data_IF_981928581342
#
_entry.id   IF_981928581342
#
_cell.length_a   1.000
_cell.length_b   1.000
_cell.length_c   1.000
_cell.angle_alpha   90.00
_cell.angle_beta   90.00
_cell.angle_gamma   90.00
#
_symmetry.space_group_name_H-M   'P 1'
#
loop_
_entity.id
_entity.type
_entity.pdbx_description
1 polymer ?
#
# COMPACT_ATOMS: atom_id res chain seq x y z
N UNK A 1 -18.92 36.44 10.46
CA UNK A 1 -18.97 35.35 11.39
C UNK A 1 -18.28 34.39 10.06
N UNK A 2 -17.42 33.40 10.95
CA UNK A 2 -16.31 33.01 10.47
C UNK A 2 -16.83 32.07 9.38
N UNK A 3 -16.69 31.61 8.34
CA UNK A 3 -17.05 30.36 7.27
C UNK A 3 -15.06 30.00 7.20
N UNK A 4 -15.48 28.66 8.48
CA UNK A 4 -14.85 27.54 8.72
C UNK A 4 -15.49 26.60 7.70
N UNK A 5 -15.59 27.08 6.81
CA UNK A 5 -15.43 25.77 5.69
C UNK A 5 -14.74 24.42 6.02
N UNK A 6 -14.68 23.36 5.69
CA UNK A 6 -13.81 22.58 5.89
C UNK A 6 -12.99 22.47 4.57
N UNK A 7 -11.91 22.82 4.35
CA UNK A 7 -11.61 22.39 3.01
C UNK A 7 -11.73 21.24 2.66
N UNK A 8 -12.38 20.88 1.27
CA UNK A 8 -12.80 19.44 0.65
C UNK A 8 -11.63 18.69 0.98
N UNK A 9 -11.48 17.93 2.18
CA UNK A 9 -10.46 16.78 2.07
C UNK A 9 -10.07 16.41 0.38
N UNK A 10 -8.78 16.32 0.45
CA UNK A 10 -7.90 16.12 -0.78
C UNK A 10 -7.75 14.87 -0.76
N UNK A 11 -8.40 14.13 -1.19
CA UNK A 11 -8.46 12.49 -0.77
C UNK A 11 -7.14 11.49 -2.08
N UNK A 12 -6.93 12.71 -2.65
CA UNK A 12 -5.46 12.27 -3.96
C UNK A 12 -4.54 12.14 -3.08
N UNK A 13 -4.54 13.21 -2.02
CA UNK A 13 -3.40 12.47 -0.76
C UNK A 13 -3.02 11.29 -0.25
N UNK A 14 -4.36 10.33 -0.18
CA UNK A 14 -4.16 9.14 0.79
C UNK A 14 -4.15 8.38 -0.55
N UNK A 15 -4.49 8.28 -2.04
CA UNK A 15 -4.23 7.21 -2.89
C UNK A 15 -2.46 7.23 -3.26
N UNK A 16 -2.05 8.64 -3.55
CA UNK A 16 -0.56 8.99 -3.57
C UNK A 16 -0.06 8.38 -2.54
N UNK A 17 -0.38 8.39 -1.35
CA UNK A 17 0.66 8.00 -0.56
C UNK A 17 0.63 6.72 0.21
N UNK A 18 -0.95 5.74 -0.18
CA UNK A 18 -1.00 4.17 -0.43
C UNK A 18 -0.35 3.51 -1.67
N UNK A 19 -0.61 4.73 -2.85
CA UNK A 19 0.72 3.94 -4.22
C UNK A 19 2.40 3.90 -3.36
N UNK A 20 2.54 4.79 -2.77
CA UNK A 20 4.25 4.46 -2.46
C UNK A 20 4.31 3.38 -1.33
N UNK A 21 3.67 3.30 -0.56
CA UNK A 21 3.82 2.21 0.09
C UNK A 21 3.20 0.91 -0.29
N UNK A 22 2.70 0.80 -1.47
CA UNK A 22 2.64 -0.33 -2.01
C UNK A 22 3.94 -0.37 -2.73
N UNK A 23 4.12 0.62 -3.64
CA UNK A 23 5.61 0.69 -3.87
C UNK A 23 6.79 -0.02 -3.36
N UNK A 24 7.13 1.11 -2.32
CA UNK A 24 7.93 0.44 -1.09
C UNK A 24 8.27 -0.96 -0.70
N UNK A 25 6.84 -1.42 -0.61
CA UNK A 25 6.26 -2.75 0.06
C UNK A 25 6.90 -4.44 -1.13
N UNK A 26 6.66 -3.22 -2.41
CA UNK A 26 7.29 -4.47 -3.32
C UNK A 26 8.82 -4.63 -3.62
N UNK A 27 9.16 -3.30 -3.55
CA UNK A 27 10.59 -3.52 -3.39
C UNK A 27 11.14 -3.78 -2.26
N UNK A 28 10.92 -3.60 -1.38
CA UNK A 28 11.34 -4.39 0.03
C UNK A 28 11.02 -6.22 -0.22
N UNK A 29 9.84 -6.58 -1.21
CA UNK A 29 9.78 -8.12 -1.06
C UNK A 29 10.68 -8.69 -2.02
N UNK A 30 10.92 -7.69 -3.11
CA UNK A 30 12.04 -8.19 -3.91
C UNK A 30 13.53 -8.42 -3.50
N UNK A 31 14.00 -7.27 -3.04
CA UNK A 31 15.35 -7.12 -1.98
C UNK A 31 14.83 -8.39 -0.96
N UNK A 32 13.98 -8.97 -0.39
CA UNK A 32 13.93 -9.89 0.74
C UNK A 32 14.00 -11.16 -0.47
N UNK A 33 13.88 -11.22 -1.68
CA UNK A 33 13.49 -12.48 -2.13
C UNK A 33 15.08 -12.76 -3.04
N UNK A 34 15.90 -11.67 -3.32
CA UNK A 34 17.30 -11.71 -3.57
C UNK A 34 18.10 -12.16 -2.41
N UNK A 35 18.08 -11.69 -1.19
CA UNK A 35 18.73 -12.55 0.01
C UNK A 35 18.94 -13.94 -0.08
N UNK A 36 17.43 -14.31 -0.46
CA UNK A 36 16.91 -16.05 -0.08
C UNK A 36 18.83 -16.63 -1.19
N UNK A 37 18.91 -16.04 -2.11
CA UNK A 37 20.44 -16.93 -2.86
C UNK A 37 21.32 -17.01 -2.13
N UNK A 38 21.81 -16.53 -0.75
CA UNK A 38 22.71 -16.51 0.24
C UNK A 38 21.89 -17.47 1.45
N UNK A 39 21.12 -17.35 1.96
CA UNK A 39 20.16 -17.83 2.83
C UNK A 39 20.21 -19.39 2.75
N UNK A 40 19.92 -19.90 4.57
CA UNK A 40 19.54 -21.20 4.34
C UNK A 40 18.34 -21.75 4.59
N UNK A 41 18.00 -23.24 4.98
CA UNK A 41 16.35 -23.01 4.87
C UNK A 41 15.86 -22.82 5.62
N UNK A 42 16.11 -22.13 6.94
CA UNK A 42 15.06 -22.05 7.97
C UNK A 42 15.08 -20.15 7.56
N UNK A 43 16.20 -19.69 7.10
CA UNK A 43 15.70 -17.97 7.13
C UNK A 43 14.94 -17.78 5.56
N UNK A 44 14.92 -18.63 4.72
CA UNK A 44 14.24 -18.90 3.00
C UNK A 44 12.74 -19.12 3.65
N UNK A 45 12.43 -19.39 4.64
CA UNK A 45 11.12 -19.98 5.27
C UNK A 45 10.36 -19.06 5.41
N UNK A 46 11.13 -18.46 6.60
CA UNK A 46 10.87 -16.75 7.10
C UNK A 46 10.85 -15.74 6.29
N UNK A 47 11.66 -15.34 5.28
CA UNK A 47 11.73 -14.60 4.15
C UNK A 47 10.29 -14.68 3.10
N UNK A 48 9.65 -16.40 3.09
CA UNK A 48 8.68 -16.32 2.21
C UNK A 48 7.52 -16.22 3.07
N UNK A 49 7.40 -16.32 4.12
CA UNK A 49 6.19 -15.97 5.02
C UNK A 49 6.14 -14.69 5.28
N UNK A 50 7.08 -13.81 5.20
CA UNK A 50 7.19 -12.36 5.17
C UNK A 50 6.40 -12.36 3.69
N UNK A 51 7.24 -12.30 2.95
CA UNK A 51 6.67 -11.79 1.52
C UNK A 51 4.99 -12.27 1.52
N UNK A 52 4.91 -13.68 1.71
CA UNK A 52 3.25 -13.74 1.61
C UNK A 52 2.18 -12.89 2.91
N UNK A 53 2.89 -12.33 3.97
CA UNK A 53 2.25 -11.61 4.38
C UNK A 53 1.85 -10.05 3.60
N UNK A 54 3.12 -9.47 3.52
CA UNK A 54 3.08 -8.01 2.86
C UNK A 54 2.50 -8.51 1.44
N UNK A 55 2.14 -9.52 0.88
CA UNK A 55 1.51 -9.44 -0.49
C UNK A 55 -0.19 -9.12 0.02
N UNK A 56 -1.09 -10.02 1.01
CA UNK A 56 -1.70 -9.85 1.74
C UNK A 56 -2.48 -8.43 1.91
N UNK A 57 -0.93 -7.66 2.56
CA UNK A 57 -1.10 -6.42 3.02
C UNK A 57 -1.52 -5.08 1.95
N UNK A 58 -0.68 -5.67 0.36
CA UNK A 58 -0.30 -4.85 -0.64
C UNK A 58 -2.12 -5.19 -1.19
N UNK A 59 -2.74 -6.44 -1.25
CA UNK A 59 -4.39 -6.44 -1.55
C UNK A 59 -4.95 -5.44 -0.94
N UNK A 60 -4.74 -5.62 0.53
CA UNK A 60 -5.70 -4.60 1.27
C UNK A 60 -5.41 -3.02 0.59
N UNK A 61 -4.43 -2.51 0.68
CA UNK A 61 -3.89 -0.91 0.28
C UNK A 61 -4.50 -0.65 -1.28
N UNK A 62 -4.62 -2.30 -1.83
CA UNK A 62 -4.87 -1.66 -3.54
C UNK A 62 -6.48 -1.65 -3.32
N UNK A 63 -7.60 -2.42 -2.54
CA UNK A 63 -8.46 -2.14 -2.69
C UNK A 63 -8.81 -1.33 -1.54
N UNK A 64 -8.88 -0.43 -0.46
CA UNK A 64 -8.40 0.74 -0.15
C UNK A 64 -8.48 2.31 -1.23
N UNK A 65 -7.32 1.59 -1.93
CA UNK A 65 -7.03 2.61 -3.17
C UNK A 65 -8.23 2.99 -4.07
N UNK A 66 -8.92 1.75 -4.35
CA UNK A 66 -10.04 1.64 -5.46
C UNK A 66 -11.01 2.28 -4.39
N UNK A 67 -11.67 1.99 -3.66
CA UNK A 67 -12.55 2.64 -2.38
C UNK A 67 -12.43 4.04 -2.83
N UNK A 68 -11.39 4.52 -2.07
CA UNK A 68 -11.00 6.14 -1.91
C UNK A 68 -10.94 6.47 -3.44
N UNK A 69 -10.43 6.41 -4.74
CA UNK A 69 -10.86 6.47 -5.86
C UNK A 69 -12.14 7.19 -6.32
N UNK A 70 -12.81 5.65 -5.81
CA UNK A 70 -14.29 6.01 -6.56
C UNK A 70 -15.33 6.79 -5.40
N UNK A 71 -14.75 7.27 -4.03
CA UNK A 71 -15.61 8.33 -3.52
C UNK A 71 -14.86 8.98 -3.79
N UNK A 72 -13.74 10.10 -4.75
CA UNK A 72 -13.97 11.04 -5.16
C UNK A 72 -14.68 11.16 -6.10
N UNK A 73 -14.77 9.92 -7.60
CA UNK A 73 -15.45 10.26 -7.98
C UNK A 73 -16.73 10.60 -8.03
N UNK A 74 -17.33 10.12 -7.41
CA UNK A 74 -18.83 10.45 -6.45
C UNK A 74 -19.16 11.79 -6.35
N UNK A 75 -18.02 12.12 -5.32
CA UNK A 75 -18.15 13.37 -4.66
C UNK A 75 -18.21 14.33 -5.81
N UNK A 76 -18.19 14.30 -7.40
CA UNK A 76 -18.34 15.37 -8.25
C UNK A 76 -19.48 14.96 -9.17
N UNK A 77 -20.46 14.33 -8.34
CA UNK A 77 -21.90 13.94 -9.17
C UNK A 77 -22.91 14.32 -8.86
#
# INVERSE_FOLDING_TARGET
MEHNKPKPDDRSDNVEKLQEMVQNTIENMEEAEETIQFSDGEDIQQVKAKNKRRQASIESMQAEMKDEAEAENNKYQ
#
